data_IF_404569437104
#
_entry.id   IF_404569437104
#
_cell.length_a   1.000
_cell.length_b   1.000
_cell.length_c   1.000
_cell.angle_alpha   90.00
_cell.angle_beta   90.00
_cell.angle_gamma   90.00
#
_symmetry.space_group_name_H-M   'P 1'
#
loop_
_entity.id
_entity.type
_entity.pdbx_description
1 polymer ?
#
# COMPACT_ATOMS: atom_id res chain seq x y z
N UNK A 1 1.01 25.35 -11.60
CA UNK A 1 1.06 24.14 -10.07
C UNK A 1 -0.07 24.37 -9.81
N UNK A 2 -1.29 23.60 -9.81
CA UNK A 2 -2.30 23.45 -8.41
C UNK A 2 -2.17 24.45 -7.07
N UNK A 3 -3.47 24.85 -7.13
CA UNK A 3 -2.93 25.40 -5.35
C UNK A 3 -4.10 25.02 -4.17
N UNK A 4 -3.41 25.18 -3.09
CA UNK A 4 -4.13 24.11 -1.73
C UNK A 4 -4.26 25.28 -0.72
N UNK A 5 -6.00 25.08 -0.34
CA UNK A 5 -5.76 25.97 1.08
C UNK A 5 -6.70 24.98 1.95
N UNK A 6 -6.16 25.12 3.07
CA UNK A 6 -6.85 24.40 4.32
C UNK A 6 -7.07 25.45 5.45
N UNK A 7 -7.82 24.47 6.09
CA UNK A 7 -7.93 25.03 7.62
C UNK A 7 -7.45 24.07 8.59
N UNK A 8 -6.72 24.31 9.24
CA UNK A 8 -6.47 23.95 10.52
C UNK A 8 -6.03 24.25 12.29
N UNK A 9 -6.46 23.68 12.91
CA UNK A 9 -6.58 23.85 14.01
C UNK A 9 -5.09 24.23 14.62
N UNK A 10 -5.40 25.49 15.35
CA UNK A 10 -4.14 26.43 15.62
C UNK A 10 -2.95 25.58 16.33
N UNK A 11 -3.03 24.26 17.20
CA UNK A 11 -2.52 23.41 17.81
C UNK A 11 -1.24 22.55 17.03
N UNK A 12 -2.38 22.24 15.06
CA UNK A 12 -1.65 21.22 14.26
C UNK A 12 -0.74 22.36 13.35
N UNK A 13 -1.28 23.73 13.11
CA UNK A 13 -0.73 24.78 12.64
C UNK A 13 0.56 24.97 13.55
N UNK A 14 1.03 25.38 14.57
CA UNK A 14 2.01 25.20 15.86
C UNK A 14 3.36 24.62 15.41
N UNK A 15 2.78 23.00 15.59
CA UNK A 15 3.55 21.76 15.64
C UNK A 15 4.13 21.98 14.19
N UNK A 16 3.24 21.84 13.07
CA UNK A 16 4.01 21.93 12.00
C UNK A 16 4.88 23.01 11.51
N UNK A 17 4.57 24.61 11.71
CA UNK A 17 5.44 25.22 11.58
C UNK A 17 7.00 24.94 12.48
N UNK A 18 6.93 24.36 13.67
CA UNK A 18 7.68 24.25 14.41
C UNK A 18 9.06 23.26 13.78
N UNK A 19 8.05 22.03 13.10
CA UNK A 19 8.97 20.98 12.37
C UNK A 19 9.57 21.67 10.91
N UNK A 20 8.58 22.38 10.39
CA UNK A 20 9.61 23.17 9.39
C UNK A 20 10.79 24.32 9.66
N UNK A 21 10.03 24.88 10.84
CA UNK A 21 11.77 25.97 11.38
C UNK A 21 13.03 24.83 11.94
N UNK A 22 12.57 23.56 12.41
CA UNK A 22 13.75 22.32 13.05
C UNK A 22 14.30 22.10 11.30
N UNK A 23 13.57 22.09 9.97
CA UNK A 23 14.66 21.78 9.13
C UNK A 23 14.91 23.10 8.01
N UNK A 24 14.75 24.01 8.60
CA UNK A 24 15.10 25.55 7.93
C UNK A 24 14.56 25.55 6.74
N UNK A 25 13.12 25.32 6.40
CA UNK A 25 12.50 25.27 5.12
C UNK A 25 10.88 26.36 5.79
N UNK A 26 10.28 26.64 4.77
CA UNK A 26 9.22 27.47 4.86
C UNK A 26 8.26 26.31 5.06
N UNK A 27 6.70 26.74 5.73
CA UNK A 27 5.62 25.53 5.90
C UNK A 27 5.45 24.96 4.68
N UNK A 28 5.11 25.78 3.54
CA UNK A 28 4.94 25.24 2.33
C UNK A 28 5.85 24.37 1.73
N UNK A 29 7.35 24.22 1.52
CA UNK A 29 7.82 23.24 1.28
C UNK A 29 7.71 22.46 2.16
N UNK A 30 7.80 22.78 3.61
CA UNK A 30 7.96 21.12 4.52
C UNK A 30 6.45 20.64 3.98
N UNK A 31 5.23 21.37 3.78
CA UNK A 31 3.64 20.28 3.48
C UNK A 31 3.96 19.65 2.31
N UNK A 32 4.70 20.47 1.24
CA UNK A 32 4.62 19.88 -0.11
C UNK A 32 5.77 18.62 0.13
N UNK A 33 6.86 18.34 0.77
CA UNK A 33 7.89 17.35 1.07
C UNK A 33 6.78 16.58 1.77
N UNK A 34 6.39 16.75 2.75
CA UNK A 34 5.86 15.89 3.32
C UNK A 34 4.76 14.79 3.07
N UNK A 35 3.79 15.70 1.96
CA UNK A 35 2.71 15.15 1.08
C UNK A 35 3.45 14.12 0.07
N UNK A 36 4.46 14.84 -0.42
CA UNK A 36 5.16 14.00 -1.44
C UNK A 36 5.66 12.58 -0.84
N UNK A 37 6.24 12.53 0.13
CA UNK A 37 6.76 11.51 1.00
C UNK A 37 5.80 10.28 1.43
N UNK A 38 4.56 11.09 1.50
CA UNK A 38 3.25 10.64 1.80
C UNK A 38 3.07 9.68 1.25
N UNK A 39 2.55 10.27 -0.26
CA UNK A 39 2.06 9.59 -1.71
C UNK A 39 3.84 8.57 -2.09
N UNK A 40 4.68 9.02 -1.83
CA UNK A 40 5.33 7.65 -2.49
C UNK A 40 5.75 6.72 -1.56
N UNK A 41 5.52 6.64 -0.52
CA UNK A 41 5.66 5.31 0.56
C UNK A 41 4.09 4.71 0.20
N UNK A 42 2.94 4.72 -0.08
CA UNK A 42 1.87 4.23 -0.63
C UNK A 42 2.07 3.80 -2.00
N UNK A 43 3.37 3.86 -2.75
CA UNK A 43 4.23 3.12 -3.76
C UNK A 43 5.22 2.31 -3.57
N UNK A 44 5.26 2.27 -2.46
CA UNK A 44 6.05 1.01 -2.46
C UNK A 44 6.43 -0.02 -2.31
N UNK A 45 6.31 -0.64 -3.78
CA UNK A 45 6.29 -1.86 -3.80
C UNK A 45 7.13 -3.00 -3.16
N UNK A 46 6.66 -3.36 -2.19
CA UNK A 46 7.76 -4.62 -1.18
C UNK A 46 8.09 -5.31 -2.26
N UNK A 47 9.56 -5.70 -2.68
CA UNK A 47 9.30 -7.01 -3.07
C UNK A 47 9.33 -8.15 -2.40
N UNK A 48 8.36 -9.16 -2.85
CA UNK A 48 8.19 -10.04 -2.28
C UNK A 48 9.54 -11.15 -2.78
N UNK A 49 10.16 -11.71 -1.35
CA UNK A 49 11.34 -12.62 -1.82
C UNK A 49 10.96 -13.84 -2.40
N UNK A 50 11.70 -14.15 -3.45
CA UNK A 50 11.45 -15.48 -4.59
C UNK A 50 11.76 -16.69 -3.64
N UNK A 51 11.84 -17.00 -1.85
CA UNK A 51 11.54 -17.96 -1.13
C UNK A 51 9.88 -17.85 -0.73
N UNK A 52 9.75 -16.61 -0.62
CA UNK A 52 8.30 -16.92 -0.29
C UNK A 52 7.08 -17.18 -1.53
N UNK A 53 8.06 -16.52 -3.00
CA UNK A 53 7.08 -16.91 -3.65
C UNK A 53 7.10 -18.39 -4.46
N UNK A 54 7.77 -19.38 -3.98
CA UNK A 54 8.40 -20.45 -4.42
C UNK A 54 7.53 -21.50 -3.42
N UNK A 55 7.52 -20.56 -2.00
CA UNK A 55 7.05 -21.70 -0.90
C UNK A 55 5.39 -21.32 -1.50
N UNK A 56 4.75 -20.41 -2.02
CA UNK A 56 3.13 -20.19 -2.23
C UNK A 56 3.22 -21.28 -3.57
N UNK A 57 3.93 -20.85 -4.25
CA UNK A 57 3.71 -22.23 -5.61
C UNK A 57 3.88 -23.70 -5.33
N UNK A 58 4.54 -24.01 -4.63
CA UNK A 58 4.59 -25.40 -3.86
C UNK A 58 3.47 -25.82 -3.07
N UNK A 59 2.79 -24.70 -2.64
CA UNK A 59 1.82 -24.78 -1.51
C UNK A 59 0.62 -25.29 -2.52
N UNK A 60 0.48 -24.29 -3.75
CA UNK A 60 -0.96 -24.20 -4.38
C UNK A 60 -0.42 -25.28 -5.16
N UNK A 61 0.55 -26.15 -5.56
CA UNK A 61 0.38 -27.14 -6.28
C UNK A 61 -0.06 -28.55 -6.02
N UNK A 62 0.59 -28.43 -4.30
CA UNK A 62 0.05 -29.56 -3.37
C UNK A 62 -1.34 -29.31 -3.16
N UNK A 63 -2.04 -28.46 -3.27
CA UNK A 63 -3.90 -27.98 -2.86
C UNK A 63 -4.39 -28.67 -4.05
N UNK A 64 -3.68 -28.24 -5.40
CA UNK A 64 -4.10 -28.96 -6.56
C UNK A 64 -4.32 -30.64 -6.73
N UNK A 65 -3.20 -30.78 -5.93
CA UNK A 65 -3.03 -32.32 -5.75
C UNK A 65 -4.30 -32.98 -5.22
N UNK A 66 -4.48 -32.39 -4.10
CA UNK A 66 -5.15 -32.65 -2.61
C UNK A 66 -6.61 -32.66 -3.36
N UNK A 67 -6.99 -31.23 -4.10
CA UNK A 67 -8.20 -31.15 -4.78
C UNK A 67 -9.00 -32.16 -5.61
N UNK A 68 -7.52 -33.01 -6.27
CA UNK A 68 -7.93 -33.67 -7.56
C UNK A 68 -9.10 -33.32 -8.94
N UNK A 69 -8.81 -33.73 -9.65
CA UNK A 69 -10.05 -33.11 -10.53
C UNK A 69 -11.25 -33.90 -10.98
N UNK A 70 -12.58 -32.66 -11.10
CA UNK A 70 -13.87 -33.12 -11.44
C UNK A 70 -14.04 -32.92 -12.55
N UNK A 71 -14.88 -33.68 -13.46
CA UNK A 71 -15.36 -33.79 -14.47
C UNK A 71 -16.45 -32.70 -14.55
N UNK A 72 -16.80 -32.73 -16.12
CA UNK A 72 -17.77 -31.36 -16.60
C UNK A 72 -18.79 -31.70 -15.78
N UNK A 73 -18.83 -32.72 -15.82
CA UNK A 73 -20.32 -33.78 -15.41
C UNK A 73 -20.74 -33.46 -14.01
N UNK A 74 -19.68 -33.84 -12.95
CA UNK A 74 -19.79 -33.69 -11.81
C UNK A 74 -20.00 -32.47 -11.12
N UNK A 75 -18.94 -31.50 -11.79
CA UNK A 75 -19.09 -29.82 -11.79
C UNK A 75 -20.49 -29.12 -11.84
N UNK A 76 -21.68 -29.47 -12.66
CA UNK A 76 -22.76 -29.14 -12.94
C UNK A 76 -23.24 -29.45 -11.93
N UNK A 77 -23.61 -31.40 -11.62
CA UNK A 77 -24.27 -31.75 -10.25
C UNK A 77 -23.90 -31.25 -8.59
N UNK A 78 -23.10 -30.44 -8.69
CA UNK A 78 -22.55 -30.01 -7.64
C UNK A 78 -23.14 -28.51 -7.11
N UNK A 79 -23.46 -27.86 -8.61
CA UNK A 79 -23.91 -26.38 -8.97
C UNK A 79 -25.42 -26.58 -9.13
N UNK A 80 -26.28 -27.49 -9.18
CA UNK A 80 -27.68 -27.57 -9.24
C UNK A 80 -28.62 -27.50 -7.85
#
# INVERSE_FOLDING_TARGET
>A
MGRLTLRLPESLHRQLESRARQEKVSLNQYLVYALTRHVAMAYMVTPIPEEAVQQQREAFAALLESLGQASSAEIRQALD
#
